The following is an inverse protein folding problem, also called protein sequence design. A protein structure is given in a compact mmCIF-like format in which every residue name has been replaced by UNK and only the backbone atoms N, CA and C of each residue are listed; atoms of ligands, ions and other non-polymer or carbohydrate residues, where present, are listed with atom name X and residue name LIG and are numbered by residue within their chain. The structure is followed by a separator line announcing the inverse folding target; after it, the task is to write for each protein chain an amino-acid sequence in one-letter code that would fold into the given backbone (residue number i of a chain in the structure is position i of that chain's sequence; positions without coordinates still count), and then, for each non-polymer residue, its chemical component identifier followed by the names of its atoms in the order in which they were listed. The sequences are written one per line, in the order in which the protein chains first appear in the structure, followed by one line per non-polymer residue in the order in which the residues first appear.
data_IF_600572639855
#
_entry.id   IF_600572639855
#
_cell.length_a   1.000
_cell.length_b   1.000
_cell.length_c   1.000
_cell.angle_alpha   90.00
_cell.angle_beta   90.00
_cell.angle_gamma   90.00
#
_symmetry.space_group_name_H-M   'P 1'
#
loop_
_entity.id
_entity.type
_entity.pdbx_description
1 polymer ?
#
# COMPACT_ATOMS: atom_id res chain seq x y z
N UNK A 1 -39.35 25.74 -1.09
CA UNK A 1 -40.31 25.31 -2.14
C UNK A 1 -39.57 25.29 -3.43
N UNK A 2 -38.58 23.84 -3.50
CA UNK A 2 -38.04 23.61 -4.73
C UNK A 2 -38.73 22.79 -5.50
N UNK A 3 -39.06 22.43 -6.92
CA UNK A 3 -39.69 21.69 -7.31
C UNK A 3 -38.43 20.47 -7.91
N UNK A 4 -38.86 18.93 -7.17
CA UNK A 4 -38.20 17.64 -7.89
C UNK A 4 -38.10 17.69 -9.18
N UNK A 5 -37.42 17.28 -10.19
CA UNK A 5 -36.72 16.97 -11.19
C UNK A 5 -36.95 15.44 -11.27
N UNK A 6 -38.14 15.02 -11.27
CA UNK A 6 -37.50 13.29 -11.52
C UNK A 6 -36.87 12.84 -12.88
N UNK A 7 -35.61 12.81 -13.15
CA UNK A 7 -35.00 12.22 -14.09
C UNK A 7 -35.63 10.16 -14.47
N UNK A 8 -36.22 10.12 -15.40
CA UNK A 8 -36.43 8.46 -15.42
C UNK A 8 -35.53 8.27 -16.09
N UNK A 9 -35.06 6.71 -15.18
CA UNK A 9 -33.78 5.93 -15.70
C UNK A 9 -34.26 5.06 -17.33
N UNK A 10 -33.62 5.03 -18.05
CA UNK A 10 -33.75 3.68 -19.29
C UNK A 10 -33.41 2.59 -18.69
N UNK A 11 -34.20 1.49 -18.99
CA UNK A 11 -33.07 0.20 -18.93
C UNK A 11 -32.68 -0.19 -20.18
N UNK A 12 -31.72 -0.17 -20.26
CA UNK A 12 -31.47 -0.68 -22.16
C UNK A 12 -29.86 -1.89 -21.42
N UNK A 13 -30.56 -3.36 -21.67
CA UNK A 13 -29.31 -4.12 -22.60
C UNK A 13 -27.90 -4.63 -22.20
N UNK A 14 -28.39 -5.29 -21.26
CA UNK A 14 -27.19 -6.35 -21.18
C UNK A 14 -27.85 -7.36 -22.01
N UNK A 15 -26.81 -8.34 -23.17
CA UNK A 15 -25.87 -8.99 -22.64
C UNK A 15 -24.96 -9.41 -24.10
N UNK A 16 -23.47 -8.78 -23.55
CA UNK A 16 -22.50 -9.38 -24.43
C UNK A 16 -22.17 -10.57 -23.65
N UNK A 17 -21.96 -11.92 -24.46
CA UNK A 17 -21.10 -12.90 -24.29
C UNK A 17 -19.69 -13.42 -25.03
N UNK A 18 -18.89 -13.28 -24.06
CA UNK A 18 -18.03 -14.39 -23.79
C UNK A 18 -16.69 -14.38 -25.06
N UNK A 19 -15.90 -14.51 -24.19
CA UNK A 19 -14.26 -14.63 -24.66
C UNK A 19 -13.56 -15.19 -23.67
N UNK A 20 -13.76 -16.32 -23.76
CA UNK A 20 -12.44 -17.64 -23.09
C UNK A 20 -11.57 -17.52 -23.53
N UNK A 21 -10.41 -16.88 -23.24
CA UNK A 21 -9.36 -18.03 -24.08
C UNK A 21 -8.41 -18.35 -22.69
N UNK A 22 -7.73 -19.34 -23.56
CA UNK A 22 -7.33 -20.26 -22.34
C UNK A 22 -5.88 -19.76 -22.22
N UNK A 23 -4.67 -19.42 -21.84
CA UNK A 23 -3.28 -18.97 -21.64
C UNK A 23 -2.89 -20.48 -21.77
N UNK A 24 -2.22 -21.20 -22.92
CA UNK A 24 -1.13 -21.96 -22.52
C UNK A 24 -0.12 -22.10 -21.58
N UNK A 25 -0.27 -23.06 -21.14
CA UNK A 25 1.13 -23.97 -20.18
C UNK A 25 2.42 -24.44 -21.51
N UNK A 26 2.82 -22.99 -21.27
CA UNK A 26 4.52 -23.71 -21.87
C UNK A 26 5.05 -23.90 -20.69
N UNK A 27 5.39 -25.50 -21.07
CA UNK A 27 6.50 -26.44 -20.35
C UNK A 27 7.68 -26.16 -20.88
N UNK A 28 8.54 -26.19 -20.08
CA UNK A 28 9.91 -26.02 -20.40
C UNK A 28 10.32 -26.44 -19.11
N UNK A 29 10.20 -27.82 -19.44
CA UNK A 29 11.17 -29.32 -18.60
C UNK A 29 12.94 -28.07 -18.59
N UNK A 30 13.65 -28.36 -17.91
CA UNK A 30 15.20 -28.55 -17.92
C UNK A 30 15.75 -29.27 -16.25
N UNK A 31 15.99 -30.49 -16.60
CA UNK A 31 16.53 -31.45 -15.53
C UNK A 31 17.94 -31.48 -15.31
N UNK A 32 18.17 -31.23 -13.93
CA UNK A 32 19.28 -32.26 -13.17
C UNK A 32 20.76 -31.88 -13.27
N UNK A 33 21.57 -31.75 -12.36
CA UNK A 33 22.48 -32.03 -12.01
C UNK A 33 23.89 -30.69 -11.24
N UNK A 34 24.25 -30.84 -10.41
CA UNK A 34 24.97 -31.67 -9.68
C UNK A 34 25.27 -30.45 -8.11
N UNK A 35 25.18 -31.18 -6.86
CA UNK A 35 25.72 -32.03 -6.15
C UNK A 35 27.33 -31.04 -5.47
N UNK A 36 27.09 -30.98 -4.30
CA UNK A 36 28.12 -30.97 -3.11
C UNK A 36 29.14 -29.92 -3.08
N UNK A 37 29.07 -29.02 -2.23
CA UNK A 37 30.00 -28.38 -1.31
C UNK A 37 29.64 -28.84 0.31
N UNK A 38 29.91 -29.81 0.70
CA UNK A 38 29.74 -29.85 2.30
C UNK A 38 30.97 -29.31 2.95
N UNK A 39 30.67 -29.04 4.44
CA UNK A 39 31.57 -28.45 5.45
C UNK A 39 32.08 -27.60 5.59
N UNK A 40 31.89 -26.43 6.34
CA UNK A 40 32.95 -25.96 7.62
C UNK A 40 32.16 -24.63 8.51
N UNK A 41 31.00 -25.28 9.01
CA UNK A 41 30.68 -24.46 10.18
C UNK A 41 30.69 -25.29 11.56
N UNK A 42 31.89 -25.69 12.10
CA UNK A 42 31.75 -26.31 13.63
C UNK A 42 31.19 -25.33 14.28
N UNK A 43 30.33 -25.25 14.83
CA UNK A 43 29.69 -24.18 16.06
C UNK A 43 28.58 -24.43 17.21
N UNK A 44 29.09 -24.42 18.34
CA UNK A 44 28.39 -24.31 19.74
C UNK A 44 27.49 -26.01 19.75
N UNK A 45 27.56 -27.30 20.01
CA UNK A 45 26.21 -27.35 20.93
C UNK A 45 26.39 -27.20 22.12
N UNK A 46 25.16 -26.60 22.36
CA UNK A 46 24.75 -25.91 24.17
C UNK A 46 23.44 -27.04 24.44
N UNK A 47 23.92 -28.19 25.19
CA UNK A 47 22.72 -29.36 25.61
C UNK A 47 21.67 -28.88 26.34
N UNK A 48 21.01 -27.80 25.75
CA UNK A 48 19.40 -27.52 26.32
C UNK A 48 18.58 -28.38 26.24
N UNK A 49 17.18 -28.58 26.82
CA UNK A 49 16.53 -29.74 27.07
C UNK A 49 15.31 -28.93 25.87
N UNK A 50 15.74 -29.90 24.50
CA UNK A 50 14.89 -29.24 23.45
C UNK A 50 13.39 -29.18 23.94
N UNK A 51 12.97 -28.71 24.60
CA UNK A 51 11.15 -28.15 24.55
C UNK A 51 11.12 -27.76 23.06
N UNK A 52 10.65 -28.63 22.63
CA UNK A 52 10.07 -28.52 20.98
C UNK A 52 9.54 -27.15 20.48
N UNK A 53 10.06 -26.88 19.99
CA UNK A 53 10.24 -25.46 18.89
C UNK A 53 8.68 -25.33 17.85
N UNK A 54 8.20 -26.64 17.95
CA UNK A 54 7.23 -26.46 16.67
C UNK A 54 5.83 -26.16 17.44
N UNK A 55 5.96 -24.97 18.27
CA UNK A 55 4.93 -23.85 18.62
C UNK A 55 4.79 -23.31 17.69
N UNK A 56 4.31 -23.10 16.33
CA UNK A 56 3.20 -22.58 15.56
C UNK A 56 4.59 -21.48 14.74
N UNK A 57 5.79 -22.36 14.34
CA UNK A 57 6.42 -21.09 13.17
C UNK A 57 5.32 -21.51 12.20
N UNK A 58 3.98 -20.87 11.92
CA UNK A 58 3.91 -20.62 10.72
C UNK A 58 4.57 -20.78 9.39
N UNK A 59 4.02 -21.15 8.23
CA UNK A 59 4.62 -21.52 6.93
C UNK A 59 5.20 -20.16 6.57
N UNK A 60 6.58 -19.21 6.49
CA UNK A 60 6.48 -18.47 6.29
C UNK A 60 6.50 -17.45 4.80
N UNK A 61 6.30 -18.49 3.99
CA UNK A 61 5.69 -18.78 2.54
C UNK A 61 4.12 -18.34 2.38
N UNK A 62 3.68 -18.58 3.39
CA UNK A 62 2.02 -18.13 3.49
C UNK A 62 2.01 -16.69 3.27
N UNK A 63 1.31 -16.59 1.71
CA UNK A 63 1.02 -14.76 2.13
C UNK A 63 -0.49 -14.71 3.06
N UNK A 64 -0.57 -13.80 3.84
CA UNK A 64 -1.75 -13.05 3.62
C UNK A 64 -2.51 -12.99 3.20
N UNK A 65 -3.76 -13.56 4.50
CA UNK A 65 -5.19 -14.04 4.13
C UNK A 65 -5.91 -12.35 4.28
N UNK A 66 -6.69 -12.76 3.44
CA UNK A 66 -7.85 -11.52 2.76
C UNK A 66 -8.42 -10.73 4.29
N UNK A 67 -8.85 -12.02 4.99
CA UNK A 67 -9.27 -12.30 6.54
C UNK A 67 -8.56 -11.39 7.66
N UNK A 68 -7.35 -11.44 6.97
CA UNK A 68 -6.25 -11.18 8.33
C UNK A 68 -6.56 -9.49 7.83
N UNK A 69 -6.09 -9.36 6.69
CA UNK A 69 -6.10 -7.86 6.26
C UNK A 69 -7.15 -7.12 6.54
N UNK A 70 -8.05 -7.90 6.25
CA UNK A 70 -9.47 -7.17 6.55
C UNK A 70 -9.49 -6.74 8.15
N UNK A 71 -9.44 -7.55 8.76
CA UNK A 71 -9.23 -7.27 10.44
C UNK A 71 -8.78 -6.28 10.73
N UNK A 72 -7.20 -6.10 10.12
CA UNK A 72 -6.01 -5.01 10.23
C UNK A 72 -6.57 -3.63 9.71
N UNK A 73 -7.77 -3.45 8.78
CA UNK A 73 -8.44 -2.40 8.17
C UNK A 73 -9.38 -2.39 9.29
N UNK A 74 -10.18 -3.14 9.54
CA UNK A 74 -11.29 -2.67 10.89
C UNK A 74 -10.76 -2.16 11.95
N UNK A 75 -9.55 -2.75 12.33
CA UNK A 75 -8.75 -2.46 13.64
C UNK A 75 -8.38 -1.14 13.99
N UNK A 76 -7.57 -0.79 12.79
CA UNK A 76 -6.45 0.07 12.22
C UNK A 76 -7.63 1.84 11.40
N UNK A 77 -7.58 1.32 11.06
CA UNK A 77 -8.98 2.10 10.09
C UNK A 77 -10.24 2.36 10.05
N UNK A 78 -10.82 1.63 10.91
CA UNK A 78 -12.32 1.42 11.09
C UNK A 78 -12.83 2.77 11.01
N UNK A 79 -12.46 3.34 12.09
CA UNK A 79 -13.20 4.74 12.93
C UNK A 79 -12.94 5.89 12.02
N UNK A 80 -11.94 5.81 10.81
CA UNK A 80 -11.82 7.10 9.69
C UNK A 80 -12.82 7.21 9.03
N UNK A 81 -13.12 8.18 8.61
CA UNK A 81 -14.27 8.54 7.81
C UNK A 81 -14.04 8.52 6.06
N UNK A 82 -14.74 8.02 5.47
CA UNK A 82 -14.65 7.89 3.80
C UNK A 82 -16.13 8.46 3.95
N UNK A 83 -16.20 9.97 2.74
CA UNK A 83 -17.51 10.73 3.07
C UNK A 83 -17.81 11.02 3.90
N UNK A 84 -18.95 10.95 4.21
CA UNK A 84 -20.14 10.77 5.53
C UNK A 84 -20.10 9.60 6.63
N UNK A 85 -19.59 8.26 5.94
CA UNK A 85 -19.51 7.17 6.84
C UNK A 85 -18.02 6.51 6.99
N UNK A 86 -18.07 5.61 8.22
CA UNK A 86 -17.00 5.08 8.56
C UNK A 86 -16.50 3.98 7.83
N UNK A 87 -15.12 4.01 7.49
CA UNK A 87 -14.59 2.67 7.43
C UNK A 87 -15.35 1.55 7.35
N UNK A 88 -15.55 1.22 8.95
CA UNK A 88 -16.02 -0.23 9.73
C UNK A 88 -17.39 -0.26 9.14
N UNK A 89 -18.60 1.11 9.04
CA UNK A 89 -19.96 0.75 8.50
C UNK A 89 -19.72 0.73 7.53
N UNK A 90 -18.72 0.95 6.37
CA UNK A 90 -19.18 0.62 5.04
C UNK A 90 -18.17 -0.57 4.96
N UNK A 91 -17.01 -1.69 5.42
CA UNK A 91 -17.07 -2.98 5.42
C UNK A 91 -17.80 -3.85 5.95
N UNK A 92 -18.91 -3.23 6.89
CA UNK A 92 -19.91 -4.22 7.55
C UNK A 92 -21.24 -4.33 6.35
N UNK A 93 -21.36 -3.87 5.32
CA UNK A 93 -22.63 -3.63 4.41
C UNK A 93 -22.58 -4.23 3.06
N UNK A 94 -21.23 -5.05 2.95
CA UNK A 94 -20.96 -5.59 1.44
C UNK A 94 -21.68 -4.27 0.53
N UNK A 95 -21.04 -3.59 0.64
CA UNK A 95 -20.85 -2.11 -0.44
C UNK A 95 -19.87 -2.55 -1.38
N UNK A 96 -19.81 -1.69 -2.24
CA UNK A 96 -19.07 -1.43 -3.18
C UNK A 96 -17.28 -1.10 -2.95
N UNK A 97 -17.46 0.21 -1.93
CA UNK A 97 -16.24 0.18 -1.16
C UNK A 97 -15.51 -1.53 -0.78
N UNK A 98 -17.01 -2.08 0.23
CA UNK A 98 -16.06 -3.65 0.55
C UNK A 98 -15.36 -4.47 -0.67
N UNK A 99 -16.32 -4.54 -1.76
CA UNK A 99 -15.55 -5.11 -3.26
C UNK A 99 -14.44 -4.21 -3.42
N UNK A 100 -14.01 -3.08 -3.26
CA UNK A 100 -12.66 -2.59 -4.13
C UNK A 100 -11.23 -2.48 -2.56
N UNK A 101 -11.87 -2.72 -1.88
CA UNK A 101 -11.23 -3.27 -0.32
C UNK A 101 -10.59 -4.76 -0.74
N UNK A 102 -11.54 -6.07 -1.11
CA UNK A 102 -10.60 -7.33 -1.85
C UNK A 102 -10.65 -6.98 -2.81
N UNK A 103 -10.32 -6.23 -3.85
CA UNK A 103 -9.93 -6.38 -5.35
C UNK A 103 -8.63 -5.68 -5.00
N UNK A 104 -8.45 -4.50 -4.11
CA UNK A 104 -6.94 -4.14 -3.80
C UNK A 104 -6.22 -4.87 -3.26
N UNK A 105 -6.68 -5.86 -2.30
CA UNK A 105 -5.84 -7.04 -1.88
C UNK A 105 -5.38 -8.08 -2.63
N UNK A 106 -6.49 -8.35 -3.26
CA UNK A 106 -5.61 -9.34 -4.61
C UNK A 106 -5.08 -9.09 -5.57
N UNK A 107 -4.80 -7.49 -5.85
CA UNK A 107 -4.26 -6.86 -6.62
C UNK A 107 -4.85 -6.93 -8.18
N UNK A 108 -5.65 -6.96 -7.91
CA UNK A 108 -7.03 -6.81 -9.03
C UNK A 108 -7.14 -5.33 -9.35
N UNK A 109 -7.13 -4.27 -8.56
CA UNK A 109 -6.91 -3.15 -8.68
C UNK A 109 -5.57 -2.15 -8.13
N UNK A 110 -5.24 -1.09 -8.55
CA UNK A 110 -4.14 -0.59 -7.95
C UNK A 110 -4.61 0.58 -6.96
N UNK A 111 -3.49 0.81 -6.02
CA UNK A 111 -3.44 1.57 -5.23
C UNK A 111 -4.40 2.94 -6.15
N UNK A 112 -4.18 3.69 -6.88
CA UNK A 112 -4.28 4.68 -7.81
C UNK A 112 -5.80 5.13 -8.01
N UNK A 113 -6.29 3.46 -8.80
CA UNK A 113 -7.12 3.13 -9.07
C UNK A 113 -8.37 3.11 -7.56
N UNK A 114 -8.04 2.50 -7.00
CA UNK A 114 -8.86 2.42 -5.74
C UNK A 114 -9.30 3.79 -5.05
N UNK A 115 -7.96 4.75 -4.85
CA UNK A 115 -8.33 5.85 -4.71
C UNK A 115 -9.36 6.74 -5.72
N UNK A 116 -9.31 6.74 -6.84
CA UNK A 116 -10.00 7.39 -8.03
C UNK A 116 -11.20 6.32 -7.61
N UNK A 117 -11.66 5.36 -7.20
CA UNK A 117 -13.08 4.94 -7.18
C UNK A 117 -13.80 5.57 -5.91
N UNK A 118 -13.09 5.46 -5.07
CA UNK A 118 -13.25 6.03 -3.46
C UNK A 118 -13.78 7.28 -4.21
N UNK A 119 -12.85 8.52 -4.76
CA UNK A 119 -13.34 9.60 -4.64
C UNK A 119 -14.54 9.67 -5.54
N UNK A 120 -14.95 9.21 -6.47
CA UNK A 120 -16.26 9.52 -7.17
C UNK A 120 -17.15 8.93 -6.66
N UNK A 121 -16.93 7.91 -5.95
CA UNK A 121 -18.74 7.09 -5.14
C UNK A 121 -18.62 8.06 -3.81
N UNK A 122 -17.54 8.39 -2.83
CA UNK A 122 -17.48 9.00 -1.97
C UNK A 122 -17.15 10.41 -1.65
N UNK A 123 -17.44 11.49 -2.57
CA UNK A 123 -16.92 12.32 -2.63
C UNK A 123 -16.22 13.15 -0.90
N UNK A 124 -15.39 13.58 -0.80
CA UNK A 124 -15.09 14.35 1.04
C UNK A 124 -13.63 15.78 0.20
N UNK A 125 -13.74 16.40 1.55
CA UNK A 125 -13.27 17.98 0.94
C UNK A 125 -11.77 17.50 1.26
N UNK A 126 -11.70 16.64 2.14
CA UNK A 126 -9.88 16.09 2.18
C UNK A 126 -9.36 14.59 1.30
N UNK A 127 -10.36 14.90 0.11
CA UNK A 127 -10.38 13.48 -1.09
C UNK A 127 -9.95 12.24 -0.29
N UNK A 128 -10.64 12.21 0.79
CA UNK A 128 -10.76 10.63 2.09
C UNK A 128 -9.18 9.92 1.89
N UNK A 129 -7.85 11.50 1.94
CA UNK A 129 -6.65 10.83 2.04
C UNK A 129 -6.47 10.52 2.95
N UNK A 130 -6.53 10.67 4.46
CA UNK A 130 -6.12 9.81 5.78
C UNK A 130 -7.16 8.14 5.66
N UNK A 131 -8.28 8.10 5.51
CA UNK A 131 -8.73 6.56 5.48
C UNK A 131 -8.20 5.83 4.24
N UNK A 132 -8.40 6.17 3.19
CA UNK A 132 -6.96 5.57 1.80
C UNK A 132 -6.27 5.19 2.42
N UNK A 133 -5.26 6.54 2.71
CA UNK A 133 -3.86 5.92 2.99
C UNK A 133 -3.30 5.20 3.95
N UNK A 134 -4.28 5.10 5.09
CA UNK A 134 -4.45 3.38 6.10
C UNK A 134 -4.45 2.74 5.89
N UNK A 135 -5.12 2.55 5.06
CA UNK A 135 -5.56 1.20 4.19
C UNK A 135 -4.80 0.88 3.27
N UNK A 136 -4.05 1.68 2.49
CA UNK A 136 -2.78 1.00 1.83
C UNK A 136 -1.65 0.63 2.60
N UNK A 137 -1.57 1.58 3.92
CA UNK A 137 0.00 1.51 4.80
C UNK A 137 -0.43 -0.09 5.38
N UNK A 138 -1.77 -0.33 5.81
CA UNK A 138 -2.41 -1.59 6.56
C UNK A 138 -2.12 -2.83 5.39
N UNK A 139 -2.22 -2.56 4.23
CA UNK A 139 -1.81 -3.95 3.11
C UNK A 139 -0.32 -3.87 2.77
N UNK A 140 0.61 -2.52 3.17
CA UNK A 140 1.85 -2.68 2.91
C UNK A 140 2.65 -3.82 4.17
N UNK A 141 2.04 -3.10 5.01
CA UNK A 141 2.17 -3.86 6.28
C UNK A 141 2.09 -5.55 6.40
N UNK A 142 1.12 -5.68 6.09
CA UNK A 142 0.31 -6.81 5.47
C UNK A 142 1.29 -7.79 4.83
N UNK A 143 1.92 -7.38 4.03
CA UNK A 143 2.41 -7.73 2.66
C UNK A 143 3.90 -7.81 3.43
N UNK A 144 4.80 -6.77 3.97
CA UNK A 144 5.84 -6.80 4.22
C UNK A 144 5.87 -7.39 5.83
N UNK A 145 4.98 -7.93 6.58
CA UNK A 145 5.29 -8.95 7.93
C UNK A 145 4.13 -10.16 7.62
N UNK A 146 4.16 -10.70 8.67
CA UNK A 146 2.70 -11.55 8.89
C UNK A 146 1.75 -10.65 9.35
N UNK A 147 0.60 -10.38 8.75
CA UNK A 147 -0.91 -9.66 9.24
C UNK A 147 -1.46 -10.61 10.44
N UNK A 148 -0.62 -9.91 11.53
CA UNK A 148 -1.25 -9.85 12.79
C UNK A 148 -1.72 -8.47 13.44
N UNK A 149 -2.80 -8.20 13.74
CA UNK A 149 -3.83 -7.50 14.15
C UNK A 149 -2.58 -6.63 15.63
N UNK A 150 -2.14 -5.66 15.56
CA UNK A 150 -1.53 -5.22 16.29
C UNK A 150 -1.84 -4.86 17.38
N UNK A 151 -1.86 -5.43 19.12
CA UNK A 151 -2.17 -4.60 19.94
C UNK A 151 -2.55 -3.39 20.07
N UNK A 152 -3.29 -3.12 20.98
CA UNK A 152 -3.49 -1.63 21.47
C UNK A 152 -2.00 -1.01 21.91
N UNK A 153 -1.32 -2.20 22.58
CA UNK A 153 0.06 -1.49 23.30
C UNK A 153 1.39 -1.97 22.26
N UNK A 154 1.10 -2.38 21.44
CA UNK A 154 2.09 -2.50 20.30
C UNK A 154 2.08 -1.24 19.54
N UNK A 155 0.83 -0.94 19.67
CA UNK A 155 0.37 0.81 18.30
C UNK A 155 1.09 1.38 18.93
N UNK A 156 0.44 2.03 20.62
CA UNK A 156 1.27 2.63 21.64
C UNK A 156 2.76 3.12 21.06
N UNK A 157 3.64 1.85 21.47
CA UNK A 157 4.97 1.14 21.88
C UNK A 157 5.31 2.42 20.31
N UNK A 158 4.79 1.63 19.08
CA UNK A 158 5.05 2.30 17.80
C UNK A 158 4.55 3.23 17.60
N UNK A 159 3.73 4.12 17.77
CA UNK A 159 4.13 5.90 17.83
C UNK A 159 4.99 6.54 18.92
N UNK A 160 4.62 5.74 19.94
CA UNK A 160 5.82 7.09 20.79
C UNK A 160 7.56 6.59 20.17
N UNK A 161 7.63 5.83 19.66
CA UNK A 161 9.32 5.24 18.95
C UNK A 161 9.06 6.27 17.22
N UNK A 162 8.17 6.48 16.92
CA UNK A 162 7.88 7.35 15.62
C UNK A 162 8.22 8.32 16.18
N UNK A 163 7.17 9.27 17.19
CA UNK A 163 7.80 10.75 17.83
C UNK A 163 9.00 10.77 18.07
N UNK A 164 10.01 10.08 19.08
CA UNK A 164 10.99 9.96 19.71
C UNK A 164 12.05 10.19 17.90
N UNK A 165 11.68 9.19 16.59
CA UNK A 165 12.35 9.23 15.54
C UNK A 165 12.52 10.56 14.60
N UNK A 166 11.10 11.23 14.83
CA UNK A 166 11.18 12.67 14.20
C UNK A 166 11.85 13.71 15.23
N UNK A 167 11.72 13.52 16.66
CA UNK A 167 12.45 14.55 17.65
C UNK A 167 13.92 14.58 17.07
N UNK A 168 14.16 13.05 17.02
CA UNK A 168 16.03 12.81 16.87
C UNK A 168 16.20 13.65 15.50
N UNK A 169 15.75 13.54 14.54
CA UNK A 169 15.69 13.64 13.26
C UNK A 169 15.59 15.53 13.11
N UNK A 170 14.67 16.02 14.13
CA UNK A 170 14.79 17.39 14.30
C UNK A 170 16.23 17.94 14.96
N UNK A 171 16.34 16.94 16.07
CA UNK A 171 17.62 17.61 16.79
C UNK A 171 18.68 17.35 16.04
N UNK A 172 19.18 16.89 15.23
CA UNK A 172 19.62 16.22 13.98
C UNK A 172 20.10 17.11 13.10
N UNK A 173 19.01 18.13 12.61
CA UNK A 173 18.75 18.39 11.52
C UNK A 173 19.02 20.74 12.08
N UNK A 174 19.39 20.54 13.75
CA UNK A 174 20.52 21.71 13.77
C UNK A 174 21.49 22.10 13.42
N UNK A 175 21.93 21.56 11.98
CA UNK A 175 22.44 22.14 11.19
C UNK A 175 22.74 23.77 11.07
N UNK A 176 24.17 24.37 11.52
CA UNK A 176 24.07 26.04 11.34
C UNK A 176 23.40 26.37 9.88
N UNK A 177 22.45 27.04 9.66
CA UNK A 177 22.05 27.31 8.22
C UNK A 177 23.62 28.68 8.18
N UNK A 178 24.05 28.99 9.01
CA UNK A 178 25.67 30.28 8.65
C UNK A 178 26.47 29.36 7.95
N UNK A 179 26.76 28.13 7.56
CA UNK A 179 27.50 27.28 6.28
C UNK A 179 27.19 26.94 5.37
N UNK A 180 26.01 27.74 4.76
CA UNK A 180 25.80 27.23 3.44
C UNK A 180 27.01 27.92 2.83
N UNK A 181 28.08 27.93 1.65
CA UNK A 181 28.89 28.02 1.11
C UNK A 181 27.67 29.49 0.30
N UNK A 182 28.10 30.23 0.29
CA UNK A 182 27.74 31.23 -1.03
C UNK A 182 28.03 30.72 -2.43
N UNK A 183 27.49 30.00 -3.00
CA UNK A 183 27.30 29.55 -4.05
C UNK A 183 26.87 30.74 -4.91
N UNK A 184 27.70 30.97 -5.73
CA UNK A 184 27.51 32.08 -6.45
C UNK A 184 26.26 32.09 -7.42
N UNK A 185 25.31 32.79 -6.82
CA UNK A 185 24.08 33.27 -7.82
C UNK A 185 24.10 33.45 -8.93
N UNK A 186 25.38 34.05 -9.54
CA UNK A 186 25.38 34.34 -11.00
C UNK A 186 25.73 33.34 -12.17
N UNK A 187 26.05 31.90 -11.42
CA UNK A 187 25.88 30.80 -12.17
C UNK A 187 24.60 29.77 -12.49
N UNK A 188 23.79 29.86 -11.51
CA UNK A 188 21.99 29.33 -11.40
C UNK A 188 21.90 29.75 -12.98
N UNK A 189 21.64 31.60 -12.72
CA UNK A 189 21.21 31.94 -13.76
C UNK A 189 21.49 31.85 -15.28
N UNK A 190 22.80 31.24 -15.20
CA UNK A 190 23.32 31.59 -16.64
C UNK A 190 22.96 30.42 -17.04
N UNK A 191 22.64 28.95 -16.11
CA UNK A 191 22.20 27.64 -16.29
C UNK A 191 20.31 27.72 -17.12
N UNK A 192 19.97 28.79 -16.88
CA UNK A 192 18.33 29.01 -16.94
C UNK A 192 18.23 29.56 -18.50
N UNK A 193 19.22 30.29 -18.75
CA UNK A 193 19.21 31.09 -20.22
C UNK A 193 19.29 30.24 -21.23
N UNK A 194 19.74 29.55 -20.81
CA UNK A 194 20.40 28.45 -21.75
C UNK A 194 19.24 27.54 -23.14
N UNK A 195 18.36 27.26 -21.89
CA UNK A 195 17.38 26.24 -22.37
C UNK A 195 15.88 26.91 -23.41
N UNK A 196 16.24 28.09 -23.77
CA UNK A 196 14.81 29.01 -24.33
C UNK A 196 14.87 28.39 -25.74
N UNK A 197 16.21 28.08 -26.43
CA UNK A 197 16.50 28.51 -27.97
C UNK A 197 15.51 27.11 -28.97
N UNK A 198 15.74 26.05 -28.89
CA UNK A 198 15.29 24.96 -29.48
C UNK A 198 13.65 24.44 -29.71
N UNK A 199 12.47 25.49 -29.99
CA UNK A 199 11.08 25.07 -30.51
C UNK A 199 11.34 24.74 -32.01
N UNK A 200 10.39 23.16 -31.86
CA UNK A 200 10.45 22.48 -32.89
C UNK A 200 9.74 23.36 -34.16
N UNK A 201 11.21 23.22 -35.36
CA UNK A 201 10.45 24.04 -36.84
C UNK A 201 9.49 23.15 -37.26
N UNK A 202 8.43 24.15 -37.48
CA UNK A 202 6.87 23.64 -38.32
C UNK A 202 7.55 22.87 -39.65
N UNK A 203 6.62 21.59 -39.90
CA UNK A 203 7.51 20.57 -41.21
C UNK A 203 6.24 21.60 -42.35
N UNK A 204 7.00 21.00 -43.61
CA UNK A 204 6.17 21.70 -44.43
C UNK A 204 5.11 20.77 -44.69
#
# INVERSE_FOLDING_TARGET
MYPSQRQRFHPSDAPGARNLHPARLSRNALPILAAAVLALLSGCATDGPITDPSVHLGNPFQRPTEAGFRALVQANCGPLSIGSTTVNALLGKNTAFDGWVTALYDGDISNDEFMNQVLLEYPAPDANVPATGCIMDQLEQCFAETCKVQTAAEREKRAAAETQAVEEIESAVTLDPTELPAQDAPEIERMMETSKEDGPKPLP
#
